data_IF_653636317746
#
_entry.id   IF_653636317746
#
_cell.length_a   1.000
_cell.length_b   1.000
_cell.length_c   1.000
_cell.angle_alpha   90.00
_cell.angle_beta   90.00
_cell.angle_gamma   90.00
#
_symmetry.space_group_name_H-M   'P 1'
#
loop_
_entity.id
_entity.type
_entity.pdbx_description
1 polymer ?
#
# COMPACT_ATOMS: atom_id res chain seq x y z
N UNK A 1 -8.64 16.48 11.58
CA UNK A 1 -9.06 15.11 10.72
C UNK A 1 -9.36 13.70 11.37
N UNK A 2 -10.40 13.35 11.10
CA UNK A 2 -10.74 12.09 11.75
C UNK A 2 -9.77 10.35 11.22
N UNK A 3 -9.60 10.99 10.42
CA UNK A 3 -8.43 9.59 9.84
C UNK A 3 -7.56 9.76 8.77
N UNK A 4 -6.46 9.09 8.90
CA UNK A 4 -5.27 9.64 7.95
C UNK A 4 -4.74 8.11 7.11
N UNK A 5 -4.21 8.77 6.02
CA UNK A 5 -3.67 7.43 5.59
C UNK A 5 -2.18 7.87 5.12
N UNK A 6 -1.37 6.96 6.04
CA UNK A 6 0.21 7.36 5.35
C UNK A 6 0.39 6.40 4.08
N UNK A 7 1.44 7.01 2.83
CA UNK A 7 1.52 6.30 2.04
C UNK A 7 3.29 6.67 1.78
N UNK A 8 3.88 5.67 1.52
CA UNK A 8 5.17 5.37 1.36
C UNK A 8 5.45 4.40 0.47
N UNK A 9 6.81 4.83 -0.25
CA UNK A 9 7.51 3.74 -1.26
C UNK A 9 8.24 3.02 0.11
N UNK A 10 8.70 1.54 -1.32
CA UNK A 10 9.26 0.33 -0.47
C UNK A 10 10.70 0.50 0.09
N UNK A 11 11.24 2.45 0.23
CA UNK A 11 12.42 2.37 0.09
C UNK A 11 12.87 2.56 1.66
N UNK A 12 14.33 2.87 2.20
CA UNK A 12 14.19 2.78 3.45
C UNK A 12 14.09 4.41 3.75
N UNK A 13 14.68 5.64 3.21
CA UNK A 13 14.52 6.87 3.32
C UNK A 13 12.87 7.29 3.47
N UNK A 14 12.17 6.47 2.03
CA UNK A 14 10.60 6.63 2.47
C UNK A 14 9.72 6.01 3.66
N UNK A 15 10.51 4.55 3.98
CA UNK A 15 10.06 4.10 5.24
C UNK A 15 10.13 5.18 6.38
N UNK A 16 11.40 5.50 6.43
CA UNK A 16 11.47 6.49 8.35
C UNK A 16 10.92 7.65 8.04
N UNK A 17 10.46 8.28 6.53
CA UNK A 17 9.72 9.41 7.00
C UNK A 17 8.54 9.33 7.34
N UNK A 18 7.88 8.06 6.68
CA UNK A 18 6.32 7.60 7.09
C UNK A 18 6.57 7.21 8.94
N UNK A 19 7.65 6.66 9.60
CA UNK A 19 7.40 6.36 10.82
C UNK A 19 7.93 7.78 11.27
N UNK A 20 8.11 8.94 11.06
CA UNK A 20 8.24 9.83 12.12
C UNK A 20 6.37 10.79 11.51
N UNK A 21 6.01 10.85 11.01
CA UNK A 21 4.55 11.24 10.23
C UNK A 21 3.42 10.29 11.02
N UNK A 22 4.02 8.72 11.50
CA UNK A 22 3.19 8.32 12.05
C UNK A 22 3.43 8.62 13.91
N UNK A 23 4.18 8.69 14.20
CA UNK A 23 4.69 9.42 15.43
C UNK A 23 3.79 10.78 15.84
N UNK A 24 3.82 11.33 15.12
CA UNK A 24 3.16 12.56 14.51
C UNK A 24 1.75 12.79 15.23
N UNK A 25 1.56 11.75 14.02
CA UNK A 25 -0.09 11.34 13.96
C UNK A 25 -0.91 10.83 15.54
N UNK A 26 0.38 9.82 16.15
CA UNK A 26 -0.04 9.67 17.11
C UNK A 26 -0.05 10.48 18.18
N UNK A 27 0.80 11.48 18.60
CA UNK A 27 0.75 12.97 18.97
C UNK A 27 -0.29 13.31 19.10
N UNK A 28 -1.25 13.65 17.89
CA UNK A 28 -2.01 14.43 17.68
C UNK A 28 -3.21 13.51 17.84
N UNK A 29 -3.20 12.59 18.34
CA UNK A 29 -4.04 11.73 19.05
C UNK A 29 -5.34 11.22 17.86
N UNK A 30 -4.58 11.06 16.77
CA UNK A 30 -5.17 10.57 15.32
C UNK A 30 -4.82 9.07 15.46
N UNK A 31 -5.58 8.46 15.62
CA UNK A 31 -5.48 6.51 15.74
C UNK A 31 -5.66 5.80 14.89
N UNK A 32 -5.06 4.66 14.85
CA UNK A 32 -5.43 4.10 13.71
C UNK A 32 -5.14 4.21 11.95
N UNK A 33 -3.89 5.07 11.79
CA UNK A 33 -3.82 5.01 10.67
C UNK A 33 -3.53 4.22 9.57
N UNK A 34 -3.67 4.69 8.03
CA UNK A 34 -3.52 2.89 7.86
C UNK A 34 -2.21 3.13 6.34
N UNK A 35 -1.86 2.45 5.69
CA UNK A 35 -0.35 2.30 5.25
C UNK A 35 -0.84 1.75 3.68
N UNK A 36 -0.35 2.66 2.73
CA UNK A 36 -0.58 2.06 1.39
C UNK A 36 1.34 2.24 1.11
N UNK A 37 1.51 1.12 0.74
CA UNK A 37 2.33 1.07 0.29
C UNK A 37 2.57 1.30 -1.72
N UNK A 38 3.61 2.22 -1.86
CA UNK A 38 3.41 2.72 -3.75
C UNK A 38 4.27 2.08 -4.11
N UNK A 39 4.25 2.02 -5.27
CA UNK A 39 5.35 1.82 -6.61
C UNK A 39 6.66 0.76 -5.92
N UNK A 40 5.44 -0.01 -6.01
CA UNK A 40 5.90 -1.64 -5.08
C UNK A 40 6.79 -2.16 -6.52
N UNK A 41 8.05 -2.66 -6.77
CA UNK A 41 8.51 -3.59 -7.63
C UNK A 41 9.33 -5.09 -6.93
N UNK A 42 8.02 -5.93 -7.60
CA UNK A 42 8.36 -7.33 -7.38
C UNK A 42 9.65 -7.98 -7.14
N UNK A 43 10.18 -7.62 -8.22
CA UNK A 43 11.67 -7.99 -8.56
C UNK A 43 12.84 -7.62 -7.75
N UNK A 44 12.62 -5.96 -7.63
CA UNK A 44 13.51 -5.57 -6.69
C UNK A 44 13.12 -6.02 -5.08
N UNK A 45 12.02 -6.35 -4.70
CA UNK A 45 11.82 -6.99 -3.46
C UNK A 45 12.69 -8.47 -3.60
N UNK A 46 12.68 -9.16 -4.61
CA UNK A 46 13.03 -10.43 -4.62
C UNK A 46 14.41 -10.27 -4.83
N UNK A 47 15.18 -9.15 -5.22
CA UNK A 47 16.65 -8.87 -5.14
C UNK A 47 17.23 -8.64 -3.62
N UNK A 48 16.47 -8.28 -2.59
CA UNK A 48 16.79 -7.49 -1.78
C UNK A 48 17.02 -6.09 -2.16
N UNK A 49 16.78 -5.64 -2.90
CA UNK A 49 17.07 -3.90 -3.35
C UNK A 49 15.80 -3.09 -2.98
N UNK A 50 14.83 -3.37 -2.48
CA UNK A 50 13.64 -2.86 -2.11
C UNK A 50 13.18 -4.20 -0.84
N UNK A 51 12.60 -3.40 0.39
CA UNK A 51 11.88 -4.23 1.12
C UNK A 51 10.49 -4.82 1.20
N UNK A 52 10.06 -5.67 1.77
CA UNK A 52 9.07 -6.33 1.55
C UNK A 52 7.95 -6.07 2.26
N UNK A 53 6.50 -6.08 1.91
CA UNK A 53 5.29 -5.61 2.35
C UNK A 53 5.58 -5.88 4.16
N UNK A 54 5.34 -7.01 4.37
CA UNK A 54 5.37 -8.08 5.79
C UNK A 54 5.80 -6.99 6.44
N UNK A 55 7.77 -6.92 5.90
CA UNK A 55 8.50 -6.37 6.47
C UNK A 55 8.17 -4.58 7.03
N UNK A 56 7.55 -4.31 6.21
CA UNK A 56 7.37 -2.40 6.26
C UNK A 56 6.25 -2.23 7.00
N UNK A 57 4.86 -3.19 6.74
CA UNK A 57 4.24 -3.44 7.94
C UNK A 57 4.38 -3.61 9.44
N UNK A 58 4.65 -4.52 9.62
CA UNK A 58 6.01 -4.88 10.75
C UNK A 58 6.70 -3.62 11.54
N UNK A 59 7.33 -3.13 10.68
CA UNK A 59 8.07 -1.88 10.91
C UNK A 59 7.63 -0.78 11.34
N UNK A 60 6.27 0.04 10.71
CA UNK A 60 5.52 0.93 11.05
C UNK A 60 4.18 0.43 11.91
N UNK A 61 4.22 -0.60 12.22
CA UNK A 61 2.81 -1.20 13.26
C UNK A 61 1.34 -0.69 12.88
N UNK A 62 1.32 -0.06 11.39
CA UNK A 62 -0.15 0.20 11.02
C UNK A 62 -0.84 -0.63 10.29
N UNK A 63 -1.57 -0.80 10.18
CA UNK A 63 -2.50 -1.41 9.49
C UNK A 63 -2.86 -1.23 7.67
N UNK A 64 -2.57 -2.31 6.50
CA UNK A 64 -2.42 -2.30 5.42
C UNK A 64 -3.40 -1.50 4.84
N UNK A 65 -3.91 -0.89 4.12
CA UNK A 65 -4.57 -0.27 3.12
C UNK A 65 -4.66 -1.02 1.60
N UNK A 66 -3.74 -0.96 1.50
CA UNK A 66 -3.02 -1.41 -0.26
C UNK A 66 -1.84 -1.20 -0.47
N UNK A 67 -1.66 -1.68 -1.24
CA UNK A 67 0.38 -2.17 -2.19
C UNK A 67 -0.55 -1.85 -3.69
N UNK A 68 0.39 -0.06 -4.24
CA UNK A 68 0.41 -0.28 -5.87
C UNK A 68 1.64 -0.50 -6.35
N UNK A 69 1.44 -0.97 -7.37
CA UNK A 69 2.32 -1.78 -8.50
C UNK A 69 3.25 -0.70 -8.48
N UNK A 70 4.60 -0.65 -9.27
CA UNK A 70 5.25 0.32 -10.09
C UNK A 70 4.71 0.11 -11.76
N UNK A 71 4.26 0.90 -12.52
CA UNK A 71 3.33 0.41 -13.59
C UNK A 71 3.55 2.09 -14.24
N UNK A 72 4.22 1.41 -15.71
CA UNK A 72 4.52 2.57 -16.58
C UNK A 72 3.56 3.00 -17.28
N UNK A 73 2.30 2.63 -16.88
CA UNK A 73 0.99 3.00 -17.27
C UNK A 73 0.80 4.38 -16.88
N UNK A 74 1.24 4.20 -15.32
CA UNK A 74 0.63 5.72 -14.50
C UNK A 74 1.20 6.90 -15.10
N UNK A 75 2.66 6.61 -15.43
CA UNK A 75 3.36 7.89 -16.12
C UNK A 75 3.02 8.03 -17.60
N UNK A 76 2.54 7.24 -18.54
CA UNK A 76 1.80 7.43 -19.59
C UNK A 76 0.42 7.83 -19.59
N UNK A 77 -0.44 8.09 -18.38
CA UNK A 77 -1.80 8.56 -18.03
C UNK A 77 -1.65 10.10 -17.40
N UNK A 78 -0.72 9.53 -16.60
CA UNK A 78 0.01 11.34 -15.94
C UNK A 78 0.02 12.65 -17.05
N UNK A 79 0.83 12.01 -17.98
CA UNK A 79 1.42 12.70 -19.03
C UNK A 79 -0.22 13.19 -19.98
N UNK A 80 -1.12 11.95 -19.85
CA UNK A 80 -2.36 12.32 -20.62
C UNK A 80 -3.66 13.45 -19.76
N UNK A 81 -2.98 13.34 -18.87
CA UNK A 81 -4.02 14.28 -17.79
C UNK A 81 -4.95 13.16 -17.49
N UNK A 82 -4.96 11.58 -17.47
CA UNK A 82 -5.94 10.65 -16.99
C UNK A 82 -5.84 10.31 -15.88
N UNK A 83 -6.50 9.84 -15.46
CA UNK A 83 -5.99 8.95 -13.77
C UNK A 83 -5.61 7.36 -14.40
N UNK A 84 -5.18 6.36 -13.72
CA UNK A 84 -4.95 5.78 -13.94
C UNK A 84 -5.84 4.47 -13.66
N UNK A 85 -6.91 4.94 -12.58
CA UNK A 85 -7.96 4.14 -11.85
C UNK A 85 -8.91 3.56 -13.11
N UNK A 86 -9.39 4.52 -14.19
CA UNK A 86 -9.60 4.58 -15.21
C UNK A 86 -9.89 3.57 -16.22
N UNK A 87 -8.22 3.12 -16.25
CA UNK A 87 -8.37 1.49 -16.86
C UNK A 87 -8.27 -0.03 -15.53
N UNK A 88 -9.74 -0.34 -15.39
CA UNK A 88 -9.32 -1.49 -14.61
C UNK A 88 -8.53 -2.57 -14.67
N UNK A 89 -7.98 -2.96 -16.31
CA UNK A 89 -6.72 -3.95 -16.31
C UNK A 89 -5.68 -3.32 -16.26
N UNK A 90 -5.51 -2.52 -15.80
CA UNK A 90 -4.02 -1.71 -15.84
C UNK A 90 -3.83 -2.42 -14.47
N UNK A 91 -2.39 -3.26 -13.74
CA UNK A 91 -2.95 -3.60 -12.33
C UNK A 91 -2.31 -2.11 -11.29
N UNK A 92 -2.12 -1.35 -11.63
CA UNK A 92 -2.21 0.00 -10.75
C UNK A 92 -3.54 0.57 -10.65
N UNK A 93 -4.48 0.47 -11.61
CA UNK A 93 -5.89 0.86 -11.79
C UNK A 93 -6.49 -0.24 -10.64
N UNK A 94 -6.46 -1.05 -10.93
CA UNK A 94 -6.83 -2.52 -10.08
C UNK A 94 -6.79 -2.12 -8.49
N UNK A 95 -5.36 -2.07 -8.53
CA UNK A 95 -5.09 -1.65 -7.26
C UNK A 95 -5.72 -0.42 -6.16
N UNK A 96 -5.43 0.73 -6.82
CA UNK A 96 -6.37 1.78 -6.53
C UNK A 96 -7.81 2.07 -6.89
N UNK A 97 -8.46 1.01 -7.04
CA UNK A 97 -10.10 0.75 -7.01
C UNK A 97 -10.08 -0.22 -5.78
N UNK A 98 -9.69 -1.42 -5.62
CA UNK A 98 -9.49 -2.04 -4.54
C UNK A 98 -9.24 -1.09 -3.17
N UNK A 99 -8.42 -0.31 -3.15
CA UNK A 99 -8.43 0.72 -2.36
C UNK A 99 -9.11 2.15 -1.37
N UNK A 100 -10.29 2.40 -3.06
CA UNK A 100 -10.90 3.07 -2.66
C UNK A 100 -12.51 2.33 -1.98
N UNK A 101 -12.44 0.99 -2.44
CA UNK A 101 -13.54 0.17 -2.14
C UNK A 101 -13.34 -0.18 -0.26
N UNK A 102 -11.91 -0.72 -0.24
CA UNK A 102 -11.42 -0.97 1.55
C UNK A 102 -12.04 0.42 2.18
N UNK A 103 -11.61 1.86 1.72
CA UNK A 103 -12.36 3.25 2.54
C UNK A 103 -13.45 3.24 2.51
N UNK A 104 -14.30 2.92 1.83
CA UNK A 104 -16.00 2.57 1.68
C UNK A 104 -16.49 1.87 2.73
N UNK A 105 -15.61 0.69 3.36
CA UNK A 105 -15.76 -0.35 4.30
C UNK A 105 -16.26 -1.37 3.76
N UNK A 106 -15.80 -1.59 2.54
CA UNK A 106 -15.78 -3.19 2.10
C UNK A 106 -15.07 -4.42 2.69
N UNK A 107 -15.19 -5.75 2.84
CA UNK A 107 -13.79 -6.11 3.70
C UNK A 107 -13.23 -7.29 1.84
N UNK A 108 -11.96 -6.46 1.46
CA UNK A 108 -11.10 -6.96 0.39
C UNK A 108 -9.96 -7.22 1.16
N UNK A 109 -9.34 -8.22 0.38
CA UNK A 109 -7.97 -8.68 0.90
C UNK A 109 -7.20 -7.72 0.58
N UNK A 110 -5.79 -7.55 1.19
CA UNK A 110 -4.88 -6.56 -0.21
C UNK A 110 -4.02 -8.24 -1.14
N UNK A 111 -4.20 -7.25 -2.06
CA UNK A 111 -3.31 -8.12 -3.18
C UNK A 111 -2.29 -7.35 -3.06
N UNK A 112 -0.95 -8.41 -2.54
CA UNK A 112 0.38 -7.89 -2.80
C UNK A 112 0.95 -8.67 -4.44
N UNK A 113 1.66 -7.34 -4.96
CA UNK A 113 2.20 -7.65 -6.14
C UNK A 113 3.27 -8.75 -6.18
N UNK A 114 3.11 -9.58 -6.88
CA UNK A 114 4.63 -10.51 -7.21
C UNK A 114 4.11 -11.83 -6.10
N UNK A 115 2.82 -11.86 -5.33
CA UNK A 115 2.69 -13.00 -4.39
C UNK A 115 1.59 -13.72 -5.12
N UNK A 116 1.65 -15.11 -4.95
CA UNK A 116 0.68 -16.33 -5.19
C UNK A 116 -0.85 -16.30 -4.30
N UNK A 117 -1.65 -16.41 -4.90
CA UNK A 117 -2.75 -16.59 -4.11
C UNK A 117 -3.00 -17.85 -2.53
N UNK A 118 -1.76 -18.34 -2.87
CA UNK A 118 -1.87 -18.73 -1.34
C UNK A 118 -1.24 -18.41 -0.01
N UNK A 119 -0.10 -17.32 -0.90
CA UNK A 119 0.55 -16.77 -0.03
C UNK A 119 -0.47 -15.73 0.53
N UNK A 120 -1.70 -14.69 0.25
CA UNK A 120 -2.53 -13.92 0.29
C UNK A 120 -3.22 -14.37 1.22
N UNK A 121 -3.61 -15.60 1.10
CA UNK A 121 -4.47 -16.20 1.86
C UNK A 121 -3.92 -16.00 3.45
N UNK A 122 -2.91 -16.32 3.86
CA UNK A 122 -2.13 -16.24 4.99
C UNK A 122 -1.94 -14.82 5.34
N UNK A 123 -1.65 -13.94 4.84
CA UNK A 123 -1.55 -12.97 4.53
C UNK A 123 -3.31 -12.09 5.74
N UNK A 124 -3.76 -12.42 4.84
CA UNK A 124 -5.34 -12.53 5.26
C UNK A 124 -5.45 -12.54 6.32
N UNK A 125 -5.53 -13.74 6.44
CA UNK A 125 -5.49 -14.39 8.01
C UNK A 125 -5.16 -13.56 9.42
N UNK A 126 -3.68 -12.89 8.89
CA UNK A 126 -2.67 -11.98 9.64
C UNK A 126 -3.80 -10.53 10.31
N UNK A 127 -4.01 -9.64 9.04
CA UNK A 127 -5.02 -8.53 9.32
C UNK A 127 -6.04 -8.54 9.08
N UNK A 128 -6.90 -9.66 9.43
CA UNK A 128 -8.25 -9.79 9.58
C UNK A 128 -8.39 -9.84 11.33
N UNK A 129 -7.49 -10.03 11.83
CA UNK A 129 -7.45 -10.04 13.52
C UNK A 129 -7.36 -8.78 14.18
N UNK A 130 -6.89 -7.85 13.09
CA UNK A 130 -7.17 -6.28 14.06
C UNK A 130 -8.60 -5.80 13.38
#
# INVERSE_FOLDING_TARGET
ADRAIVVTNAEISSIRDADRIIGLLEASEIRNPELIVNRLRPNMVKKGEMMDVDDIVDLLSINLLGVVPDDEFIITQTNKGEPAVINKKAPSGKAYLEIARRILGENIDVTIPGRDEGFFTKIKGIFRKK
#
